data_IF_722185128052
#
_entry.id   IF_722185128052
#
_cell.length_a   1.000
_cell.length_b   1.000
_cell.length_c   1.000
_cell.angle_alpha   90.00
_cell.angle_beta   90.00
_cell.angle_gamma   90.00
#
_symmetry.space_group_name_H-M   'P 1'
#
loop_
_entity.id
_entity.type
_entity.pdbx_description
1 polymer ?
#
# COMPACT_ATOMS: atom_id res chain seq x y z
N UNK A 1 8.19 -1.71 4.62
CA UNK A 1 7.94 -0.51 5.39
C UNK A 1 7.01 0.32 3.78
N UNK A 2 5.93 1.09 4.04
CA UNK A 2 5.41 1.21 2.64
C UNK A 2 5.63 2.97 3.16
N UNK A 3 5.51 4.13 2.41
CA UNK A 3 5.55 5.59 2.83
C UNK A 3 4.79 6.01 1.71
N UNK A 4 3.77 6.75 1.46
CA UNK A 4 2.96 7.67 1.17
C UNK A 4 3.09 9.18 1.26
N UNK A 5 2.43 9.57 -0.12
CA UNK A 5 2.18 11.29 0.88
C UNK A 5 0.55 11.71 0.61
N UNK A 6 -0.36 10.55 1.30
CA UNK A 6 -1.28 10.25 1.07
C UNK A 6 -2.33 12.20 2.09
N UNK A 7 -3.32 11.70 2.11
CA UNK A 7 -4.28 12.28 3.15
C UNK A 7 -3.88 12.33 4.72
N UNK A 8 -3.68 11.39 4.98
CA UNK A 8 -3.05 10.75 6.33
C UNK A 8 -4.17 10.12 6.89
N UNK A 9 -3.99 9.82 8.13
CA UNK A 9 -5.17 9.23 9.39
C UNK A 9 -5.20 9.80 10.21
N UNK A 10 -6.56 10.10 10.69
CA UNK A 10 -6.53 11.80 11.84
C UNK A 10 -5.90 10.56 13.11
N UNK A 11 -5.60 11.51 13.91
CA UNK A 11 -5.43 10.65 15.26
C UNK A 11 -6.13 9.59 15.91
N UNK A 12 -7.41 10.38 15.82
CA UNK A 12 -8.89 10.27 16.77
C UNK A 12 -8.92 8.81 16.45
N UNK A 13 -8.80 8.41 14.62
CA UNK A 13 -8.93 7.10 13.49
C UNK A 13 -7.68 6.28 13.75
N UNK A 14 -6.43 6.75 13.95
CA UNK A 14 -5.30 5.60 14.25
C UNK A 14 -5.85 4.27 15.03
N UNK A 15 -6.28 4.32 15.96
CA UNK A 15 -7.11 3.25 17.16
C UNK A 15 -8.07 2.25 15.95
N UNK A 16 -8.66 3.09 15.67
CA UNK A 16 -9.89 2.42 14.49
C UNK A 16 -9.37 1.89 12.95
N UNK A 17 -8.67 2.57 12.82
CA UNK A 17 -7.99 1.98 11.34
C UNK A 17 -7.01 0.73 11.76
N UNK A 18 -6.76 0.08 13.05
CA UNK A 18 -6.27 -0.79 13.33
C UNK A 18 -7.29 -2.10 13.98
N UNK A 19 -8.40 -1.48 13.97
CA UNK A 19 -9.55 -2.07 14.75
C UNK A 19 -10.28 -2.99 13.29
N UNK A 20 -10.60 -4.46 13.54
CA UNK A 20 -11.58 -5.16 12.58
C UNK A 20 -12.76 -4.69 12.69
N UNK A 21 -13.10 -4.73 11.29
CA UNK A 21 -14.47 -4.63 10.50
C UNK A 21 -14.66 -2.48 10.90
N UNK A 22 -13.41 -2.17 10.51
CA UNK A 22 -13.82 -0.84 10.33
C UNK A 22 -13.16 0.12 9.09
N UNK A 23 -13.61 0.73 8.26
CA UNK A 23 -13.71 1.26 7.27
C UNK A 23 -14.18 2.45 6.69
N UNK A 24 -13.09 3.45 6.00
CA UNK A 24 -14.11 4.95 6.08
C UNK A 24 -14.52 5.13 4.66
N UNK A 25 -14.46 3.70 3.46
CA UNK A 25 -14.82 3.83 2.46
C UNK A 25 -15.85 2.98 2.09
N UNK A 26 -16.86 2.61 2.86
CA UNK A 26 -18.48 2.42 2.87
C UNK A 26 -18.84 2.69 4.36
N UNK A 27 -20.01 4.01 3.80
CA UNK A 27 -21.50 3.34 4.53
C UNK A 27 -22.49 3.15 4.52
N UNK A 28 -22.82 2.69 3.35
CA UNK A 28 -24.14 2.09 3.28
C UNK A 28 -23.78 0.40 2.07
N UNK A 29 -24.97 -0.28 2.00
CA UNK A 29 -25.17 -0.84 1.45
C UNK A 29 -24.80 -0.78 -0.13
N UNK A 30 -25.56 0.30 -0.56
CA UNK A 30 -25.37 0.54 -1.70
C UNK A 30 -23.53 0.91 -2.61
N UNK A 31 -23.22 1.65 -1.50
CA UNK A 31 -21.63 1.47 -2.04
C UNK A 31 -21.37 0.33 -2.12
N UNK A 32 -21.68 -0.31 -1.58
CA UNK A 32 -21.15 -2.15 -1.37
C UNK A 32 -21.24 -2.93 -3.18
N UNK A 33 -22.42 -2.22 -3.40
CA UNK A 33 -22.69 -2.30 -4.83
C UNK A 33 -22.03 -1.66 -5.88
N UNK A 34 -21.26 -0.59 -5.09
CA UNK A 34 -20.68 0.33 -6.24
C UNK A 34 -19.45 0.83 -5.80
N UNK A 35 -18.55 -0.79 -5.58
CA UNK A 35 -17.09 -0.08 -5.20
C UNK A 35 -16.31 0.86 -6.48
N UNK A 36 -16.13 1.97 -5.65
CA UNK A 36 -15.78 2.81 -6.15
C UNK A 36 -13.98 2.86 -5.63
N UNK A 37 -13.47 1.84 -4.82
CA UNK A 37 -11.83 1.81 -3.92
C UNK A 37 -11.19 0.54 -3.94
N UNK A 38 -10.12 0.42 -3.81
CA UNK A 38 -9.36 -1.00 -3.32
C UNK A 38 -9.49 -1.69 -3.01
N UNK A 39 -10.22 -1.47 -1.71
CA UNK A 39 -10.41 -1.83 -0.18
C UNK A 39 -11.82 -1.41 0.37
N UNK A 40 -12.47 -1.96 1.19
CA UNK A 40 -14.26 -1.70 1.23
C UNK A 40 -14.17 -3.28 2.88
N UNK A 41 -13.38 -3.91 3.16
CA UNK A 41 -13.40 -5.13 4.12
C UNK A 41 -13.47 -4.51 5.60
N UNK A 42 -12.44 -3.05 5.64
CA UNK A 42 -11.61 -2.93 6.65
C UNK A 42 -10.98 -4.16 7.26
N UNK A 43 -10.44 -5.13 7.04
CA UNK A 43 -9.60 -6.28 7.75
C UNK A 43 -8.19 -6.28 7.96
N UNK A 44 -7.87 -5.29 6.51
CA UNK A 44 -6.29 -5.78 6.13
C UNK A 44 -5.07 -5.31 6.81
N UNK A 45 -5.72 -3.99 7.91
CA UNK A 45 -4.47 -3.71 8.84
C UNK A 45 -4.55 -4.50 10.29
N UNK A 46 -5.60 -4.98 10.71
CA UNK A 46 -6.08 -5.85 11.82
C UNK A 46 -5.73 -7.32 11.46
N UNK A 47 -5.88 -7.50 10.21
CA UNK A 47 -5.51 -8.66 10.02
C UNK A 47 -3.52 -8.98 10.18
N UNK A 48 -3.56 -7.89 9.17
CA UNK A 48 -1.89 -7.97 9.08
C UNK A 48 -1.06 -7.83 10.90
N UNK A 49 -1.40 -6.98 11.49
CA UNK A 49 -1.07 -6.47 12.63
C UNK A 49 -1.17 -7.93 13.80
N UNK A 50 -2.32 -8.85 13.65
CA UNK A 50 -2.40 -9.75 14.24
C UNK A 50 -0.89 -11.06 13.83
N UNK A 51 -0.37 -10.92 12.89
CA UNK A 51 0.57 -11.38 12.81
C UNK A 51 2.29 -10.81 12.41
N UNK A 52 1.68 -10.02 12.60
CA UNK A 52 3.48 -9.07 12.86
C UNK A 52 3.89 -7.83 13.50
N UNK A 53 4.61 -7.28 13.94
CA UNK A 53 4.93 -6.09 14.61
C UNK A 53 4.48 -4.96 13.37
N UNK A 54 3.26 -4.27 13.59
CA UNK A 54 2.68 -3.46 12.46
C UNK A 54 2.85 -1.74 13.29
N UNK A 55 3.61 -0.95 12.83
CA UNK A 55 3.52 0.54 13.42
C UNK A 55 2.77 1.08 12.27
N UNK A 56 1.86 2.03 12.42
CA UNK A 56 1.07 2.79 11.92
C UNK A 56 1.70 4.57 12.03
N UNK A 57 2.35 5.30 11.30
CA UNK A 57 2.27 6.06 11.56
C UNK A 57 1.88 7.45 10.68
N UNK A 58 1.05 8.37 11.15
CA UNK A 58 0.35 9.12 9.90
C UNK A 58 0.11 10.90 10.50
N UNK A 59 0.14 11.49 9.40
CA UNK A 59 -0.38 12.88 9.92
C UNK A 59 -1.15 13.35 8.58
N UNK A 60 -2.36 13.94 8.86
CA UNK A 60 -3.24 14.88 8.01
C UNK A 60 -2.25 16.29 7.99
N UNK A 61 -2.78 16.80 6.59
CA UNK A 61 -2.42 18.27 6.73
C UNK A 61 -2.76 19.16 7.31
N UNK A 62 -4.25 18.79 8.04
CA UNK A 62 -5.13 19.86 8.64
C UNK A 62 -3.98 19.27 10.43
N UNK A 63 -3.46 18.48 10.75
CA UNK A 63 -2.99 18.40 12.07
C UNK A 63 -1.40 18.88 11.98
N UNK A 64 -1.63 19.75 13.35
CA UNK A 64 0.09 19.75 13.25
C UNK A 64 0.70 18.94 13.93
N UNK A 65 0.19 18.11 14.93
CA UNK A 65 1.25 16.91 15.00
C UNK A 65 1.32 15.31 14.51
N UNK A 66 2.12 14.71 14.01
CA UNK A 66 1.61 13.06 13.80
C UNK A 66 1.81 12.01 14.76
N UNK A 67 1.11 11.25 14.75
CA UNK A 67 0.70 10.26 15.94
C UNK A 67 1.19 8.89 15.00
N UNK A 68 1.41 7.92 15.90
CA UNK A 68 2.02 6.45 15.67
C UNK A 68 0.83 5.77 16.15
N UNK A 69 0.64 4.53 15.84
CA UNK A 69 -0.46 3.14 16.61
C UNK A 69 0.34 2.40 15.89
N UNK A 70 0.36 1.50 17.01
CA UNK A 70 0.96 -0.03 17.31
C UNK A 70 0.63 -0.62 18.61
N UNK A 71 0.00 -2.07 17.98
CA UNK A 71 -0.51 -2.87 18.73
C UNK A 71 0.49 -3.77 19.77
N UNK A 72 0.17 -3.54 20.87
CA UNK A 72 1.16 -4.81 21.73
C UNK A 72 0.17 -5.82 22.84
N UNK A 73 0.81 -6.46 23.33
CA UNK A 73 0.68 -7.52 24.62
C UNK A 73 -0.51 -8.81 23.38
N UNK A 74 -1.06 -9.41 24.86
CA UNK A 74 -1.80 -10.59 24.14
C UNK A 74 -3.01 -10.01 23.66
N UNK A 75 -3.75 -9.15 24.17
CA UNK A 75 -5.23 -8.44 23.62
C UNK A 75 -5.17 -7.71 22.32
N UNK A 76 -3.58 -7.32 22.12
CA UNK A 76 -3.06 -5.96 21.18
C UNK A 76 -3.76 -5.03 21.17
N UNK A 77 -3.39 -4.89 22.29
CA UNK A 77 -4.52 -3.07 22.76
C UNK A 77 -2.75 -2.49 21.59
N UNK A 78 -4.18 -1.24 21.15
CA UNK A 78 -3.56 -0.28 20.47
C UNK A 78 -3.02 0.77 21.04
N UNK A 79 -2.01 1.33 20.95
CA UNK A 79 -1.48 2.72 22.06
C UNK A 79 -0.62 3.21 20.44
N UNK A 80 -1.08 4.95 21.18
CA UNK A 80 -1.10 6.13 20.22
C UNK A 80 0.18 6.93 21.13
N UNK A 81 1.01 7.31 20.58
CA UNK A 81 1.84 8.12 20.53
C UNK A 81 2.42 9.39 19.83
N UNK A 82 2.96 10.66 19.90
CA UNK A 82 3.34 10.91 19.33
C UNK A 82 4.67 10.80 18.76
N UNK A 83 4.75 11.14 17.12
CA UNK A 83 6.06 11.25 16.18
C UNK A 83 6.46 12.04 15.51
N UNK A 84 7.48 12.34 15.06
CA UNK A 84 8.01 12.97 13.98
C UNK A 84 7.60 12.48 12.62
N UNK A 85 6.92 12.90 11.94
CA UNK A 85 6.14 12.36 10.65
C UNK A 85 5.98 13.86 10.05
N UNK A 86 5.92 13.41 8.26
CA UNK A 86 5.27 14.28 7.43
C UNK A 86 4.18 14.19 6.93
N UNK A 87 3.55 14.74 6.28
CA UNK A 87 1.91 14.48 5.76
C UNK A 87 2.09 13.77 4.85
N UNK A 88 1.15 12.90 5.15
CA UNK A 88 1.08 11.42 4.58
C UNK A 88 0.98 10.17 5.67
N UNK A 89 0.93 8.81 4.97
CA UNK A 89 1.23 7.58 5.91
C UNK A 89 2.22 6.91 5.66
N UNK A 90 2.89 6.50 6.63
CA UNK A 90 3.88 5.67 6.97
C UNK A 90 3.48 4.14 7.63
N UNK A 91 3.57 2.92 6.92
CA UNK A 91 3.00 1.69 7.46
C UNK A 91 4.73 0.79 7.47
N UNK A 92 4.95 0.34 8.90
CA UNK A 92 5.74 -0.79 9.03
C UNK A 92 5.95 -2.08 9.61
N UNK A 93 5.71 -3.18 8.95
CA UNK A 93 5.59 -4.42 9.24
C UNK A 93 6.48 -5.03 9.40
N UNK A 94 6.99 -5.62 10.52
CA UNK A 94 8.61 -6.58 11.39
C UNK A 94 7.86 -7.91 11.63
N UNK A 95 8.73 -8.55 11.51
CA UNK A 95 8.52 -9.80 12.07
C UNK A 95 7.39 -10.34 11.30
N UNK A 96 6.77 -10.88 10.32
CA UNK A 96 5.75 -11.72 9.80
C UNK A 96 5.65 -12.25 9.98
N UNK A 97 4.57 -13.03 10.48
CA UNK A 97 4.47 -14.72 11.18
C UNK A 97 5.13 -15.14 12.35
N UNK A 98 5.89 -13.98 13.32
CA UNK A 98 6.61 -14.39 14.31
C UNK A 98 5.67 -15.00 15.34
N UNK A 99 4.47 -15.26 15.65
CA UNK A 99 3.28 -15.65 16.35
C UNK A 99 3.04 -16.85 16.02
N UNK A 100 2.99 -16.79 14.30
CA UNK A 100 2.14 -18.25 13.45
C UNK A 100 3.29 -18.99 13.62
N UNK A 101 4.44 -19.96 14.07
CA UNK A 101 5.34 -20.80 13.26
C UNK A 101 5.04 -21.73 12.05
N UNK A 102 3.84 -22.26 12.03
CA UNK A 102 3.23 -23.22 11.14
C UNK A 102 3.35 -22.09 9.89
N UNK A 103 3.06 -21.01 9.66
CA UNK A 103 3.03 -20.09 8.60
C UNK A 103 4.08 -19.61 8.22
N UNK A 104 4.76 -19.34 9.49
CA UNK A 104 6.23 -18.84 8.51
C UNK A 104 7.26 -19.69 8.44
N UNK A 105 6.81 -21.26 8.18
CA UNK A 105 7.34 -22.56 7.48
C UNK A 105 7.04 -22.33 5.99
N UNK A 106 6.13 -21.61 5.57
CA UNK A 106 5.73 -21.35 4.46
C UNK A 106 6.56 -20.32 3.51
N UNK A 107 7.38 -19.05 4.50
CA UNK A 107 8.35 -18.52 3.77
C UNK A 107 8.95 -18.96 2.65
N UNK A 108 9.13 -19.35 1.36
CA UNK A 108 10.53 -19.15 0.37
C UNK A 108 11.65 -18.22 0.99
N UNK A 109 12.76 -18.25 -0.35
CA UNK A 109 13.63 -17.88 -0.30
C UNK A 109 13.72 -16.23 -0.35
N UNK A 110 14.59 -15.18 0.61
CA UNK A 110 14.43 -14.06 0.58
C UNK A 110 14.17 -13.35 -0.94
N UNK A 111 15.02 -13.68 -1.67
CA UNK A 111 14.95 -13.70 -3.29
C UNK A 111 13.60 -13.98 -4.09
N UNK A 112 12.90 -15.05 -3.68
CA UNK A 112 11.67 -15.98 -4.17
C UNK A 112 10.56 -14.91 -3.66
N UNK A 113 10.23 -14.49 -2.27
CA UNK A 113 9.31 -13.32 -1.78
C UNK A 113 9.72 -12.42 -2.04
N UNK A 114 11.00 -11.56 -2.39
CA UNK A 114 10.94 -10.51 -2.97
C UNK A 114 10.62 -10.47 -4.66
N UNK A 115 10.97 -11.39 -5.40
CA UNK A 115 10.31 -11.39 -6.85
C UNK A 115 8.68 -11.78 -6.77
N UNK A 116 8.20 -12.22 -5.78
CA UNK A 116 6.36 -11.30 -5.68
C UNK A 116 6.00 -10.33 -5.26
N UNK A 117 7.17 -9.84 -4.83
CA UNK A 117 7.00 -8.21 -4.35
C UNK A 117 6.97 -7.49 -5.64
N UNK A 118 7.96 -7.53 -6.32
CA UNK A 118 8.63 -6.95 -7.62
C UNK A 118 7.35 -7.38 -8.44
N UNK A 119 7.15 -8.28 -8.68
CA UNK A 119 5.79 -8.41 -9.75
C UNK A 119 4.73 -7.52 -9.61
N UNK A 120 4.16 -7.79 -7.89
CA UNK A 120 3.26 -6.87 -7.54
C UNK A 120 2.92 -5.47 -7.24
N UNK A 121 4.54 -4.81 -7.47
CA UNK A 121 4.78 -3.33 -7.70
C UNK A 121 4.90 -3.19 -9.34
N UNK A 122 4.87 -4.05 -10.21
CA UNK A 122 5.28 -3.94 -11.23
C UNK A 122 3.35 -3.99 -11.80
N UNK A 123 2.43 -4.72 -11.84
CA UNK A 123 1.22 -5.28 -11.75
C UNK A 123 0.55 -3.17 -11.23
N UNK A 124 0.88 -2.83 -9.90
CA UNK A 124 0.44 -1.79 -9.33
C UNK A 124 0.72 -0.35 -10.07
N UNK A 125 1.85 -0.59 -10.61
CA UNK A 125 2.39 0.27 -11.62
C UNK A 125 2.28 0.63 -12.75
N UNK A 126 1.63 -0.21 -13.54
CA UNK A 126 0.66 -0.39 -14.24
C UNK A 126 -0.79 0.23 -14.45
N UNK A 127 -1.36 -0.31 -13.23
CA UNK A 127 -2.43 0.12 -13.04
C UNK A 127 -2.80 1.88 -12.16
N UNK A 128 -1.62 2.77 -12.32
CA UNK A 128 -1.86 3.96 -11.80
C UNK A 128 -0.39 4.71 -12.68
N UNK A 129 -0.67 4.66 -14.05
CA UNK A 129 0.63 5.99 -14.31
C UNK A 129 0.91 7.12 -13.92
N UNK A 130 -0.27 7.90 -13.15
CA UNK A 130 -0.05 9.24 -12.27
C UNK A 130 0.90 9.03 -11.14
N UNK A 131 0.93 8.30 -10.32
CA UNK A 131 1.51 7.62 -9.52
C UNK A 131 3.07 7.35 -9.54
N UNK A 132 3.98 8.33 -8.51
CA UNK A 132 5.27 7.74 -8.58
C UNK A 132 5.54 6.37 -7.49
N UNK A 133 6.39 5.55 -8.01
CA UNK A 133 6.77 4.49 -7.23
C UNK A 133 8.05 3.92 -7.12
N UNK A 134 8.83 4.19 -5.48
CA UNK A 134 10.12 3.13 -5.32
C UNK A 134 10.03 2.56 -4.65
N UNK A 135 10.51 1.10 -5.04
CA UNK A 135 11.17 0.06 -4.69
C UNK A 135 12.27 -0.07 -4.15
N UNK A 136 12.93 -0.56 -3.13
CA UNK A 136 14.28 -0.63 -2.65
C UNK A 136 13.94 -2.01 -2.01
N UNK A 137 15.39 -2.73 -1.94
CA UNK A 137 15.94 -3.65 -1.08
C UNK A 137 16.91 -4.28 -0.95
N UNK A 138 16.71 -4.56 0.33
CA UNK A 138 18.61 -4.62 1.07
C UNK A 138 19.22 -2.86 0.67
N UNK A 139 18.46 -1.79 1.15
CA UNK A 139 18.96 -0.58 0.84
C UNK A 139 18.96 -0.18 -0.58
N UNK A 140 18.83 -1.37 -1.63
CA UNK A 140 19.05 -0.52 -3.05
C UNK A 140 18.01 -0.14 -3.47
N UNK A 141 17.42 0.81 -4.51
CA UNK A 141 16.89 0.72 -5.32
C UNK A 141 16.88 0.36 -6.70
N UNK A 142 15.89 -1.06 -6.24
CA UNK A 142 15.58 -1.85 -7.68
C UNK A 142 14.52 -1.43 -8.64
N UNK A 143 13.85 -0.84 -8.14
CA UNK A 143 12.87 0.09 -9.36
C UNK A 143 12.35 1.24 -8.55
N UNK A 144 12.02 2.18 -9.86
CA UNK A 144 11.92 3.97 -9.54
C UNK A 144 10.57 3.80 -11.17
N UNK A 145 9.41 4.46 -10.28
CA UNK A 145 8.98 4.88 -11.34
C UNK A 145 8.23 5.84 -11.44
N UNK A 146 8.45 6.85 -11.80
CA UNK A 146 8.13 8.32 -12.09
C UNK A 146 6.81 8.64 -12.75
N UNK A 147 5.90 9.44 -12.06
CA UNK A 147 4.67 9.44 -12.00
C UNK A 147 4.41 10.53 -13.65
N UNK A 148 3.81 10.04 -14.40
CA UNK A 148 3.20 10.29 -15.85
C UNK A 148 1.26 10.37 -15.79
N UNK A 149 1.50 12.03 -15.74
CA UNK A 149 0.17 12.81 -15.93
C UNK A 149 -0.46 12.70 -17.36
N UNK A 150 0.94 12.82 -18.32
CA UNK A 150 0.30 13.07 -20.03
C UNK A 150 0.29 11.49 -20.27
N UNK A 151 -0.76 11.06 -21.00
CA UNK A 151 -0.99 9.72 -21.51
C UNK A 151 0.02 9.48 -22.65
N UNK A 152 0.44 10.56 -23.30
CA UNK A 152 1.77 9.96 -24.84
C UNK A 152 2.80 9.73 -23.78
N UNK A 153 2.91 9.60 -22.56
CA UNK A 153 3.77 9.31 -21.88
C UNK A 153 3.85 7.91 -21.13
N UNK A 154 2.92 7.16 -21.50
CA UNK A 154 2.07 5.89 -21.22
C UNK A 154 3.06 5.00 -21.01
N UNK A 155 3.09 5.06 -22.35
CA UNK A 155 4.27 3.89 -23.28
C UNK A 155 5.27 3.76 -22.50
N UNK A 156 6.48 4.79 -22.28
CA UNK A 156 7.50 4.93 -21.29
C UNK A 156 7.78 4.17 -20.12
N UNK A 157 6.10 4.30 -19.23
CA UNK A 157 6.07 3.34 -18.34
C UNK A 157 5.70 1.71 -18.47
N UNK A 158 5.21 1.48 -19.47
CA UNK A 158 5.18 0.44 -19.80
C UNK A 158 6.05 -0.52 -20.18
N UNK A 159 7.59 0.24 -21.10
CA UNK A 159 8.19 -0.49 -21.65
C UNK A 159 9.48 -0.28 -19.96
N UNK A 160 9.39 0.43 -19.08
CA UNK A 160 9.75 0.31 -17.85
C UNK A 160 9.31 -0.84 -17.54
N UNK A 161 8.11 -1.09 -17.13
CA UNK A 161 7.67 -2.69 -16.63
C UNK A 161 7.84 -3.89 -17.59
N UNK A 162 6.99 -3.84 -18.73
CA UNK A 162 7.28 -5.17 -20.09
C UNK A 162 8.34 -5.16 -20.72
N UNK A 163 9.40 -4.22 -20.75
CA UNK A 163 10.64 -4.63 -21.86
C UNK A 163 10.19 -3.42 -23.00
N UNK A 164 11.30 -3.63 -23.65
CA UNK A 164 11.47 -2.74 -24.83
C UNK A 164 10.38 -3.39 -25.65
N UNK A 165 10.78 -4.82 -26.02
CA UNK A 165 9.99 -5.12 -27.06
C UNK A 165 8.72 -5.27 -27.29
N UNK A 166 8.35 -5.26 -26.14
CA UNK A 166 6.41 -5.29 -25.59
C UNK A 166 6.01 -3.62 -26.35
N UNK A 167 7.18 -2.27 -26.12
CA UNK A 167 6.70 -1.52 -26.31
C UNK A 167 6.71 -1.08 -27.38
N UNK A 168 7.56 -1.58 -28.47
CA UNK A 168 7.88 -1.47 -29.75
C UNK A 168 6.58 -2.71 -30.76
N UNK A 169 6.36 -3.49 -30.03
CA UNK A 169 5.35 -4.29 -30.98
C UNK A 169 4.11 -4.24 -30.35
N UNK A 170 4.08 -3.58 -29.05
CA UNK A 170 2.34 -3.50 -28.55
C UNK A 170 1.36 -2.34 -29.22
N UNK A 171 0.61 -2.72 -29.46
CA UNK A 171 -0.47 -2.23 -30.12
C UNK A 171 -1.59 -1.64 -29.27
N UNK A 172 -1.89 0.27 -29.51
CA UNK A 172 -2.42 0.85 -28.75
C UNK A 172 -3.77 0.34 -29.13
N UNK A 173 -4.95 0.19 -27.76
CA UNK A 173 -6.22 -0.64 -28.34
C UNK A 173 -6.93 0.70 -27.76
N UNK A 174 -7.85 1.54 -28.40
CA UNK A 174 -9.10 1.69 -28.06
C UNK A 174 -10.52 1.80 -28.52
N UNK A 175 -11.18 0.87 -27.52
CA UNK A 175 -12.60 0.68 -27.76
C UNK A 175 -13.49 1.31 -27.35
N UNK A 176 -14.46 1.98 -27.51
CA UNK A 176 -15.54 2.65 -26.92
C UNK A 176 -16.39 3.74 -27.57
N UNK A 177 -17.23 4.15 -28.02
CA UNK A 177 -17.96 5.03 -28.55
C UNK A 177 -17.64 6.39 -28.44
N UNK A 178 -17.00 6.87 -28.83
CA UNK A 178 -17.33 8.71 -29.01
C UNK A 178 -18.97 8.92 -28.57
N UNK A 179 -19.68 9.09 -27.92
CA UNK A 179 -20.48 9.84 -27.60
C UNK A 179 -20.65 11.17 -26.13
#
# INVERSE_FOLDING_TARGET
RIRDNGSGISKDELTLALSRHATSKLKSLDDLENICSLGFRGEALASISSVSRLTLSSKPKDQEAAWQAFAEGRDMAVQVKPVAHPDGTTIEVKDLFFNTPARRKFLRTEKTEFSHIDELIKRIALSRFDVSITLTHNEKVVRQYRAKTDPSQAITRVAQVAGKAFAEQGLHIQSGEGG
#
